data_IF_586602506481
#
_entry.id   IF_586602506481
#
_cell.length_a   1.000
_cell.length_b   1.000
_cell.length_c   1.000
_cell.angle_alpha   90.00
_cell.angle_beta   90.00
_cell.angle_gamma   90.00
#
_symmetry.space_group_name_H-M   'P 1'
#
loop_
_entity.id
_entity.type
_entity.pdbx_description
1 polymer ?
#
# COMPACT_ATOMS: atom_id res chain seq x y z
N UNK A 1 21.26 -7.14 30.93
CA UNK A 1 20.81 -6.81 29.79
C UNK A 1 19.27 -7.32 30.21
N UNK A 2 18.00 -6.71 30.52
CA UNK A 2 17.01 -6.96 31.36
C UNK A 2 15.90 -7.86 30.81
N UNK A 3 15.20 -8.50 31.08
CA UNK A 3 13.56 -9.06 30.29
C UNK A 3 13.29 -7.86 29.74
N UNK A 4 13.10 -6.46 30.50
CA UNK A 4 12.09 -5.66 29.72
C UNK A 4 12.96 -5.43 28.55
N UNK A 5 13.93 -5.32 28.18
CA UNK A 5 14.46 -4.73 27.50
C UNK A 5 13.93 -5.63 26.05
N UNK A 6 14.39 -7.28 26.17
CA UNK A 6 13.47 -8.30 25.06
C UNK A 6 12.93 -8.03 25.01
N UNK A 7 11.54 -7.77 26.17
CA UNK A 7 10.04 -7.69 25.82
C UNK A 7 9.63 -6.26 24.76
N UNK A 8 10.69 -5.14 24.94
CA UNK A 8 10.05 -3.75 24.38
C UNK A 8 10.67 -4.19 22.84
N UNK A 9 12.25 -4.52 22.59
CA UNK A 9 12.31 -5.56 21.52
C UNK A 9 11.36 -6.51 20.20
N UNK A 10 11.02 -7.42 21.29
CA UNK A 10 9.96 -8.28 20.68
C UNK A 10 8.56 -7.43 20.32
N UNK A 11 8.31 -5.96 21.16
CA UNK A 11 6.92 -5.34 20.99
C UNK A 11 7.54 -4.47 19.63
N UNK A 12 8.24 -4.08 19.38
CA UNK A 12 8.63 -2.62 18.76
C UNK A 12 8.85 -3.73 17.04
N UNK A 13 9.75 -5.15 17.40
CA UNK A 13 9.76 -5.89 16.03
C UNK A 13 8.51 -6.13 15.50
N UNK A 14 7.42 -6.87 16.55
CA UNK A 14 5.64 -6.91 16.12
C UNK A 14 5.20 -5.66 15.12
N UNK A 15 5.63 -4.03 15.65
CA UNK A 15 4.90 -3.15 15.18
C UNK A 15 5.17 -2.57 13.73
N UNK A 16 6.80 -3.03 13.81
CA UNK A 16 7.74 -2.78 12.62
C UNK A 16 7.06 -3.90 11.48
N UNK A 17 6.53 -4.67 11.89
CA UNK A 17 5.98 -6.49 11.26
C UNK A 17 4.69 -5.77 10.14
N UNK A 18 4.08 -5.62 11.82
CA UNK A 18 2.45 -4.88 11.12
C UNK A 18 2.59 -3.74 10.00
N UNK A 19 3.57 -2.90 10.14
CA UNK A 19 3.23 -1.48 9.67
C UNK A 19 4.06 -2.10 8.14
N UNK A 20 4.91 -2.78 8.01
CA UNK A 20 5.50 -3.69 6.89
C UNK A 20 4.38 -4.01 6.41
N UNK A 21 3.58 -4.97 6.83
CA UNK A 21 2.54 -5.95 6.10
C UNK A 21 1.29 -4.21 5.44
N UNK A 22 0.92 -4.02 6.64
CA UNK A 22 -0.07 -2.51 6.01
C UNK A 22 0.40 -1.74 4.51
N UNK A 23 1.80 -1.60 4.90
CA UNK A 23 2.44 -0.97 3.66
C UNK A 23 2.42 -1.69 1.94
N UNK A 24 2.98 -3.09 2.45
CA UNK A 24 2.74 -4.02 1.17
C UNK A 24 1.46 -4.04 0.76
N UNK A 25 0.19 -4.00 1.63
CA UNK A 25 -1.34 -3.96 1.15
C UNK A 25 -1.67 -2.75 0.49
N UNK A 26 -1.22 -1.60 0.90
CA UNK A 26 -1.23 -0.04 0.15
C UNK A 26 -0.19 -0.23 -1.39
N UNK A 27 0.87 -1.12 -1.48
CA UNK A 27 1.59 -1.30 -2.76
C UNK A 27 0.98 -1.67 -3.42
N UNK A 28 0.07 -2.97 -2.89
CA UNK A 28 -0.84 -3.72 -4.34
C UNK A 28 -1.88 -3.18 -4.99
N UNK A 29 -2.71 -2.13 -3.98
CA UNK A 29 -3.95 -1.78 -3.68
C UNK A 29 -3.69 -0.32 -4.87
N UNK A 30 -1.92 0.67 -5.14
CA UNK A 30 -1.76 1.03 -5.81
C UNK A 30 -1.15 0.59 -6.95
N UNK A 31 -0.78 -0.29 -6.84
CA UNK A 31 -0.14 -1.25 -8.36
C UNK A 31 -1.47 -1.50 -9.03
N UNK A 32 -2.60 -2.20 -8.71
CA UNK A 32 -4.02 -1.90 -9.21
C UNK A 32 -4.79 -0.82 -9.71
N UNK A 33 -4.46 0.21 -8.80
CA UNK A 33 -5.12 1.24 -9.24
C UNK A 33 -4.35 1.86 -10.21
N UNK A 34 -3.15 1.88 -10.65
CA UNK A 34 -1.66 2.32 -11.84
C UNK A 34 -2.20 1.36 -12.91
N UNK A 35 -2.61 0.38 -12.82
CA UNK A 35 -3.06 -0.84 -13.90
C UNK A 35 -4.42 -0.04 -14.62
N UNK A 36 -5.34 0.24 -13.44
CA UNK A 36 -7.32 0.16 -14.15
C UNK A 36 -6.95 1.66 -14.59
N UNK A 37 -6.01 2.53 -14.09
CA UNK A 37 -5.71 4.02 -14.59
C UNK A 37 -5.62 4.09 -16.26
N UNK A 38 -4.49 3.09 -16.32
CA UNK A 38 -3.57 2.43 -17.91
C UNK A 38 -4.30 1.94 -18.82
N UNK A 39 -5.40 1.01 -18.45
CA UNK A 39 -6.73 0.65 -18.96
C UNK A 39 -7.16 1.94 -19.50
N UNK A 40 -7.58 2.78 -18.70
CA UNK A 40 -8.47 3.97 -18.78
C UNK A 40 -7.68 5.06 -19.69
N UNK A 41 -6.69 5.20 -19.82
CA UNK A 41 -6.17 6.46 -19.96
C UNK A 41 -5.99 5.91 -22.15
N UNK A 42 -6.03 4.67 -22.54
CA UNK A 42 -5.42 4.06 -23.51
C UNK A 42 -7.26 4.23 -24.38
N UNK A 43 -8.13 4.71 -23.63
CA UNK A 43 -9.36 3.96 -24.02
C UNK A 43 -10.00 5.89 -24.03
N UNK A 44 -9.53 7.07 -23.82
CA UNK A 44 -10.01 8.38 -24.09
C UNK A 44 -10.82 9.14 -24.89
N UNK A 45 -10.26 8.42 -26.31
CA UNK A 45 -10.77 8.61 -27.25
C UNK A 45 -12.30 7.78 -27.49
N UNK A 46 -12.74 7.24 -27.12
CA UNK A 46 -13.65 5.61 -27.17
C UNK A 46 -14.14 5.54 -26.17
N UNK A 47 -15.27 4.76 -26.51
CA UNK A 47 -16.48 4.38 -25.76
C UNK A 47 -15.49 2.77 -24.61
N UNK A 48 -15.30 3.01 -23.44
CA UNK A 48 -14.57 1.50 -22.72
C UNK A 48 -15.77 0.92 -22.38
N UNK A 49 -15.52 -0.26 -22.73
CA UNK A 49 -16.75 -1.62 -22.38
C UNK A 49 -16.82 -2.69 -23.47
N UNK A 50 -17.62 -3.78 -23.38
CA UNK A 50 -18.58 -3.60 -22.06
C UNK A 50 -17.69 -3.57 -20.69
N UNK A 51 -18.11 -3.86 -19.43
CA UNK A 51 -17.97 -3.50 -18.56
C UNK A 51 -18.46 -4.10 -16.83
N UNK A 52 -18.05 -4.85 -16.29
CA UNK A 52 -18.81 -5.58 -15.07
C UNK A 52 -17.83 -4.32 -13.88
N UNK A 53 -19.34 -3.47 -13.19
CA UNK A 53 -18.67 -2.54 -11.91
C UNK A 53 -19.52 -3.60 -10.91
N UNK A 54 -18.83 -4.17 -10.28
CA UNK A 54 -19.42 -4.34 -8.21
C UNK A 54 -19.89 -3.34 -7.89
N UNK A 55 -21.33 -2.76 -7.46
CA UNK A 55 -21.77 -2.31 -6.60
C UNK A 55 -22.03 -2.74 -5.26
N UNK A 56 -21.62 -4.01 -4.78
CA UNK A 56 -21.55 -4.49 -3.48
C UNK A 56 -21.52 -6.28 -3.48
N UNK A 57 -21.46 -7.10 -2.73
CA UNK A 57 -20.49 -8.14 -2.14
C UNK A 57 -21.01 -8.91 -3.59
N UNK A 58 -22.23 -8.77 -3.27
CA UNK A 58 -22.83 -9.90 -4.14
C UNK A 58 -23.79 -8.98 -5.93
N UNK A 59 -23.74 -8.01 -6.08
CA UNK A 59 -24.41 -7.22 -7.08
C UNK A 59 -23.32 -6.56 -7.89
N UNK A 60 -23.40 -6.72 -9.38
CA UNK A 60 -22.73 -6.16 -10.83
C UNK A 60 -23.76 -5.40 -11.31
N UNK A 61 -23.30 -3.86 -11.57
CA UNK A 61 -23.96 -3.78 -13.05
C UNK A 61 -23.41 -4.20 -14.66
N UNK A 62 -24.04 -4.65 -15.43
CA UNK A 62 -23.21 -4.83 -16.51
C UNK A 62 -23.35 -3.22 -17.64
N UNK A 63 -22.37 -2.55 -17.71
CA UNK A 63 -22.17 -1.72 -18.49
C UNK A 63 -21.67 -1.71 -19.86
N UNK A 64 -22.79 -0.98 -20.83
CA UNK A 64 -22.15 -1.37 -22.21
C UNK A 64 -21.21 -0.74 -22.78
N UNK A 65 -21.07 0.29 -22.31
CA UNK A 65 -20.07 1.79 -22.79
C UNK A 65 -20.06 2.41 -21.31
N UNK A 66 -18.88 2.70 -21.41
CA UNK A 66 -18.71 4.09 -20.35
C UNK A 66 -17.59 5.33 -20.82
N UNK A 67 -17.57 6.27 -20.70
CA UNK A 67 -16.36 7.20 -21.06
C UNK A 67 -15.81 7.43 -19.59
N UNK A 68 -14.43 7.28 -19.14
CA UNK A 68 -13.30 7.80 -17.97
C UNK A 68 -13.10 9.17 -18.73
N UNK A 69 -13.26 10.15 -18.44
CA UNK A 69 -12.64 11.38 -19.23
C UNK A 69 -12.29 12.06 -17.47
N UNK A 70 -12.81 11.43 -16.24
CA UNK A 70 -12.35 12.58 -14.76
C UNK A 70 -12.59 10.99 -14.06
N UNK A 71 -11.61 11.14 -13.33
CA UNK A 71 -11.66 10.56 -11.70
C UNK A 71 -11.53 11.07 -10.87
N UNK A 72 -11.78 10.88 -9.95
CA UNK A 72 -11.70 11.20 -8.70
C UNK A 72 -10.54 10.50 -7.33
N UNK A 73 -10.29 11.39 -6.95
CA UNK A 73 -8.54 11.13 -6.47
C UNK A 73 -8.91 10.86 -4.76
N UNK A 74 -9.11 10.84 -3.94
CA UNK A 74 -8.84 11.01 -2.76
C UNK A 74 -7.54 11.41 -1.90
N UNK A 75 -7.12 12.75 -1.76
CA UNK A 75 -6.35 13.71 -1.56
C UNK A 75 -6.02 13.36 0.51
N UNK A 76 -7.04 13.15 1.15
CA UNK A 76 -7.15 12.64 2.26
C UNK A 76 -8.23 13.75 2.84
N UNK A 77 -8.92 12.87 4.17
CA UNK A 77 -9.36 13.88 5.11
C UNK A 77 -10.85 13.95 4.18
N UNK A 78 -11.43 13.00 3.41
CA UNK A 78 -12.41 12.90 2.76
C UNK A 78 -12.32 13.91 1.74
N UNK A 79 -11.39 14.49 1.27
CA UNK A 79 -11.28 15.63 0.07
C UNK A 79 -11.06 15.00 -1.04
N UNK A 80 -11.85 15.34 -2.18
CA UNK A 80 -11.10 14.20 -3.14
C UNK A 80 -11.05 15.63 -4.16
N UNK A 81 -10.07 15.39 -5.26
CA UNK A 81 -9.45 16.14 -6.23
C UNK A 81 -10.46 15.35 -7.90
N UNK A 82 -10.14 15.97 -8.44
CA UNK A 82 -11.21 15.52 -9.63
C UNK A 82 -9.85 16.02 -11.18
N UNK A 83 -9.39 14.82 -11.94
CA UNK A 83 -8.59 15.01 -12.55
C UNK A 83 -8.72 14.35 -13.46
N UNK A 84 -8.05 14.28 -14.34
CA UNK A 84 -8.02 13.19 -15.64
C UNK A 84 -7.03 11.57 -15.79
N UNK A 85 -6.97 10.90 -15.99
CA UNK A 85 -6.51 9.44 -15.66
C UNK A 85 -5.26 9.46 -16.11
N UNK A 86 -4.38 10.01 -16.36
CA UNK A 86 -3.14 10.91 -17.32
C UNK A 86 -2.71 11.37 -15.85
N UNK A 87 -3.33 11.72 -15.34
CA UNK A 87 -2.93 13.09 -14.02
C UNK A 87 -2.87 12.17 -12.82
N UNK A 88 -3.97 11.46 -12.53
CA UNK A 88 -4.19 10.58 -11.82
C UNK A 88 -3.35 9.49 -11.09
N UNK A 89 -2.82 8.52 -12.77
CA UNK A 89 -1.66 8.01 -13.14
C UNK A 89 -0.37 8.55 -12.67
N UNK A 90 0.25 9.86 -12.76
CA UNK A 90 1.24 10.44 -12.13
C UNK A 90 0.80 10.77 -10.95
N UNK A 91 -0.07 10.84 -10.36
CA UNK A 91 0.18 10.98 -8.86
C UNK A 91 0.14 9.62 -7.67
N UNK A 92 -0.74 8.60 -8.39
CA UNK A 92 -0.57 7.50 -7.90
C UNK A 92 0.89 6.84 -8.22
N UNK A 93 1.34 7.09 -9.36
CA UNK A 93 3.38 6.89 -9.26
C UNK A 93 3.86 7.55 -7.96
N UNK A 94 3.95 8.96 -7.97
CA UNK A 94 4.80 9.06 -6.77
C UNK A 94 4.06 8.89 -5.99
N UNK A 95 2.71 8.31 -5.08
CA UNK A 95 2.52 7.48 -3.56
C UNK A 95 3.04 6.66 -3.67
N UNK A 96 3.28 5.51 -4.86
CA UNK A 96 3.51 4.22 -4.94
C UNK A 96 5.57 3.96 -5.33
N UNK A 97 5.90 5.14 -5.31
CA UNK A 97 7.44 5.53 -5.11
C UNK A 97 7.53 5.36 -3.43
N UNK A 98 7.06 6.61 -2.84
CA UNK A 98 6.50 7.14 -1.40
C UNK A 98 6.81 5.77 -0.68
N UNK A 99 5.81 5.00 -0.88
CA UNK A 99 5.25 3.71 -0.42
C UNK A 99 6.57 2.58 -0.63
N UNK A 100 7.12 2.52 -1.15
CA UNK A 100 7.76 1.62 -1.67
C UNK A 100 9.35 2.69 -0.58
N UNK A 101 9.51 3.78 -1.07
CA UNK A 101 10.72 4.13 0.36
C UNK A 101 9.76 3.72 1.91
N UNK A 102 9.06 3.73 2.04
CA UNK A 102 8.67 3.51 3.46
C UNK A 102 8.58 2.08 4.15
N UNK A 103 8.33 1.61 2.64
CA UNK A 103 8.71 -0.39 2.87
C UNK A 103 10.14 -0.34 2.80
N UNK A 104 11.20 0.43 2.30
CA UNK A 104 12.60 -0.11 2.52
C UNK A 104 13.37 0.48 3.59
N UNK A 105 12.39 1.88 4.45
CA UNK A 105 12.64 1.98 5.41
C UNK A 105 12.57 1.02 6.94
N UNK A 106 11.12 0.72 6.78
CA UNK A 106 10.71 -0.30 7.75
C UNK A 106 11.42 -1.51 7.77
N UNK A 107 11.48 -2.20 6.16
CA UNK A 107 12.43 -3.71 6.15
C UNK A 107 13.73 -3.48 6.47
N UNK A 108 14.60 -2.23 6.46
CA UNK A 108 15.76 -1.87 7.10
C UNK A 108 16.20 -2.27 8.71
N UNK A 109 15.02 -1.25 9.16
CA UNK A 109 14.55 -1.03 10.54
C UNK A 109 13.80 -2.41 11.19
N UNK A 110 13.28 -3.42 10.92
CA UNK A 110 12.91 -4.69 10.92
C UNK A 110 14.23 -5.57 11.41
N UNK A 111 15.59 -5.66 10.13
CA UNK A 111 16.00 -6.44 10.08
C UNK A 111 17.12 -5.83 11.29
N UNK A 112 17.60 -4.78 11.89
CA UNK A 112 18.36 -4.40 12.84
C UNK A 112 17.42 -4.88 13.87
N UNK A 113 16.06 -4.73 14.05
CA UNK A 113 15.40 -4.63 15.40
C UNK A 113 15.65 -6.75 15.51
N UNK A 114 15.94 -7.09 14.83
CA UNK A 114 16.03 -8.94 14.99
C UNK A 114 17.19 -9.15 14.72
N UNK A 115 18.53 -8.29 14.87
CA UNK A 115 19.38 -8.31 14.81
C UNK A 115 19.95 -8.19 16.57
N UNK A 116 19.57 -7.20 16.99
CA UNK A 116 19.57 -6.60 18.45
C UNK A 116 18.78 -7.95 19.82
N UNK A 117 17.63 -7.90 18.90
CA UNK A 117 17.11 -9.40 19.65
C UNK A 117 17.72 -10.42 19.92
N UNK A 118 18.12 -10.68 18.76
CA UNK A 118 19.31 -12.34 18.71
C UNK A 118 20.55 -12.35 19.56
N UNK A 119 21.41 -10.99 19.50
CA UNK A 119 22.11 -10.73 20.28
C UNK A 119 21.48 -11.24 22.12
N UNK A 120 20.35 -10.10 22.15
CA UNK A 120 19.66 -10.21 23.60
C UNK A 120 19.31 -11.30 24.01
N UNK A 121 18.94 -12.35 23.03
CA UNK A 121 18.24 -13.56 23.58
C UNK A 121 19.65 -14.13 23.81
N UNK A 122 20.81 -14.15 22.40
CA UNK A 122 21.71 -15.07 22.85
C UNK A 122 22.93 -14.87 24.64
N UNK A 123 23.13 -13.16 24.93
CA UNK A 123 23.22 -13.13 26.46
C UNK A 123 22.70 -13.52 27.21
N UNK A 124 21.67 -13.64 27.32
CA UNK A 124 20.73 -14.27 28.45
C UNK A 124 20.81 -15.62 28.66
N UNK A 125 20.68 -16.23 27.67
CA UNK A 125 21.15 -17.67 27.46
C UNK A 125 22.56 -18.52 27.89
N UNK A 126 23.67 -17.35 28.20
CA UNK A 126 25.28 -17.09 28.53
C UNK A 126 25.15 -17.29 29.87
N UNK A 127 24.38 -16.21 30.14
CA UNK A 127 23.67 -15.51 31.99
C UNK A 127 23.10 -16.62 32.61
N UNK A 128 22.51 -17.63 32.15
CA UNK A 128 22.18 -18.67 32.59
C UNK A 128 23.17 -20.02 33.00
#
# INVERSE_FOLDING_TARGET
MSEDNIAFLQSLYKYLLDEYNRLNLLKSDLERSIETLKALSKSSEENIGPLILPISTFISLFVEAAKAREVLVLMGGNVYAKMGPEEALKQMKERLEEVNEGIREVSNNLAKVQIELENAQRMVRRAR
#
